data_IF_341777286428
#
_entry.id   IF_341777286428
#
_cell.length_a   1.000
_cell.length_b   1.000
_cell.length_c   1.000
_cell.angle_alpha   90.00
_cell.angle_beta   90.00
_cell.angle_gamma   90.00
#
_symmetry.space_group_name_H-M   'P 1'
#
loop_
_entity.id
_entity.type
_entity.pdbx_description
1 polymer ?
#
# COMPACT_ATOMS: atom_id res chain seq x y z
N UNK A 1 12.48 -32.54 21.38
CA UNK A 1 13.47 -31.88 20.56
C UNK A 1 12.52 -30.48 19.69
N UNK A 2 12.57 -29.26 20.34
CA UNK A 2 11.28 -28.25 19.63
C UNK A 2 12.53 -27.56 18.36
N UNK A 3 11.47 -27.62 17.04
CA UNK A 3 11.76 -27.36 16.25
C UNK A 3 10.97 -26.81 15.26
N UNK A 4 11.72 -25.78 14.68
CA UNK A 4 10.47 -24.31 13.87
C UNK A 4 11.76 -24.15 12.30
N UNK A 5 10.51 -23.70 11.61
CA UNK A 5 10.91 -23.55 9.70
C UNK A 5 10.31 -22.11 9.69
N UNK A 6 10.89 -21.57 8.36
CA UNK A 6 10.27 -20.48 7.86
C UNK A 6 10.60 -20.31 6.35
N UNK A 7 9.99 -19.59 5.68
CA UNK A 7 10.71 -18.95 4.50
C UNK A 7 10.62 -20.37 3.16
N UNK A 8 11.32 -20.09 2.43
CA UNK A 8 10.85 -20.82 1.24
C UNK A 8 11.99 -21.37 0.08
N UNK A 9 11.95 -22.44 -0.33
CA UNK A 9 13.08 -23.37 -0.52
C UNK A 9 12.42 -23.60 -2.26
N UNK A 10 13.55 -24.10 -3.22
CA UNK A 10 13.73 -24.82 -4.49
C UNK A 10 13.92 -23.67 -5.62
N UNK A 11 14.24 -24.39 -6.78
CA UNK A 11 14.71 -23.75 -8.23
C UNK A 11 14.29 -22.83 -8.26
N UNK A 12 12.78 -22.35 -8.12
CA UNK A 12 12.25 -21.30 -8.68
C UNK A 12 12.29 -20.04 -7.51
N UNK A 13 12.84 -20.45 -6.12
CA UNK A 13 13.02 -19.43 -5.59
C UNK A 13 13.88 -18.24 -5.32
N UNK A 14 13.84 -17.07 -5.30
CA UNK A 14 14.81 -15.84 -5.83
C UNK A 14 14.82 -14.91 -4.28
N UNK A 15 15.77 -14.66 -3.61
CA UNK A 15 15.76 -13.34 -2.92
C UNK A 15 14.91 -13.79 -1.53
N UNK A 16 15.14 -15.07 -1.24
CA UNK A 16 14.12 -15.18 -0.12
C UNK A 16 15.62 -17.04 0.66
N UNK A 17 15.08 -17.40 1.55
CA UNK A 17 15.79 -18.22 2.02
C UNK A 17 14.65 -19.36 2.78
N UNK A 18 14.94 -20.43 3.17
CA UNK A 18 14.40 -21.47 3.88
C UNK A 18 15.25 -21.84 5.32
N UNK A 19 14.84 -21.42 6.83
CA UNK A 19 15.25 -21.75 7.80
C UNK A 19 14.86 -22.78 8.22
N UNK A 20 15.27 -24.14 9.06
CA UNK A 20 14.92 -24.38 9.79
C UNK A 20 16.10 -24.80 11.13
N UNK A 21 15.33 -24.39 12.16
CA UNK A 21 15.97 -24.41 13.91
C UNK A 21 15.53 -26.02 14.52
N UNK A 22 16.50 -26.31 15.12
CA UNK A 22 16.77 -27.79 16.37
C UNK A 22 16.99 -27.18 17.39
N UNK A 23 16.42 -26.99 18.35
CA UNK A 23 16.86 -26.31 19.71
C UNK A 23 17.98 -27.69 20.77
N UNK A 24 18.91 -27.14 20.82
CA UNK A 24 19.90 -28.45 21.63
C UNK A 24 19.87 -28.10 22.85
N UNK A 25 20.26 -28.51 23.46
CA UNK A 25 20.30 -28.98 25.02
C UNK A 25 21.60 -28.09 25.77
N UNK A 26 23.05 -28.06 24.33
CA UNK A 26 23.87 -27.45 24.65
C UNK A 26 24.83 -27.32 23.41
N UNK A 27 26.28 -27.11 23.11
CA UNK A 27 26.97 -26.93 21.73
C UNK A 27 27.15 -26.11 21.03
N UNK A 28 26.32 -25.02 21.60
CA UNK A 28 26.54 -23.19 20.84
C UNK A 28 25.34 -23.34 19.59
N UNK A 29 25.32 -22.15 18.88
CA UNK A 29 24.77 -22.45 17.12
C UNK A 29 25.82 -22.58 16.28
N UNK A 30 25.51 -23.66 15.56
CA UNK A 30 25.80 -24.43 14.38
C UNK A 30 25.39 -24.05 13.43
N UNK A 31 25.78 -23.22 12.42
CA UNK A 31 25.09 -23.09 11.32
C UNK A 31 25.39 -23.89 10.06
N UNK A 32 25.20 -24.41 8.92
CA UNK A 32 25.03 -24.85 7.84
C UNK A 32 24.28 -24.31 7.13
N UNK A 33 25.32 -24.01 6.33
CA UNK A 33 24.54 -22.76 5.22
C UNK A 33 24.84 -23.39 3.69
N UNK A 34 23.97 -23.64 3.41
CA UNK A 34 23.72 -23.76 1.73
C UNK A 34 23.31 -22.79 0.75
N UNK A 35 23.45 -22.30 -0.05
CA UNK A 35 24.04 -20.71 -0.66
C UNK A 35 24.85 -20.79 -1.99
N UNK A 36 23.75 -20.53 -3.23
CA UNK A 36 24.87 -20.01 -4.26
C UNK A 36 25.10 -18.59 -4.46
N UNK A 37 25.55 -18.14 -3.20
CA UNK A 37 26.16 -16.81 -3.39
C UNK A 37 26.96 -17.18 -2.13
N UNK A 38 27.54 -18.52 -0.93
CA UNK A 38 28.07 -18.88 -0.30
C UNK A 38 29.90 -18.28 -0.71
N UNK A 39 30.48 -18.34 -1.81
CA UNK A 39 31.55 -17.72 -1.78
C UNK A 39 31.54 -16.04 -1.78
N UNK A 40 30.48 -15.44 -1.83
CA UNK A 40 30.89 -13.93 -1.61
C UNK A 40 30.30 -13.44 -0.71
N UNK A 41 29.36 -13.89 0.25
CA UNK A 41 28.48 -13.71 1.28
C UNK A 41 28.06 -14.42 2.24
N UNK A 42 28.52 -15.92 2.17
CA UNK A 42 28.67 -16.64 3.08
C UNK A 42 28.78 -15.96 4.56
N UNK A 43 30.02 -15.64 4.86
CA UNK A 43 30.48 -15.22 6.23
C UNK A 43 29.52 -13.85 6.76
N UNK A 44 29.07 -12.98 5.84
CA UNK A 44 28.07 -12.06 6.24
C UNK A 44 25.97 -12.54 6.56
N UNK A 45 26.08 -13.40 5.54
CA UNK A 45 24.75 -14.61 5.88
C UNK A 45 25.33 -15.33 7.51
N UNK A 46 26.16 -15.65 7.55
CA UNK A 46 25.99 -16.75 8.99
C UNK A 46 26.11 -15.27 9.74
N UNK A 47 27.28 -14.14 9.88
CA UNK A 47 27.09 -13.08 11.23
C UNK A 47 25.57 -12.42 11.10
N UNK A 48 24.82 -12.49 10.23
CA UNK A 48 23.51 -11.96 10.56
C UNK A 48 23.02 -13.02 11.47
N UNK A 49 23.03 -14.58 10.97
CA UNK A 49 21.69 -15.26 11.40
C UNK A 49 22.64 -15.64 12.94
N UNK A 50 23.91 -15.40 13.12
CA UNK A 50 24.29 -15.42 14.55
C UNK A 50 23.67 -14.37 15.24
N UNK A 51 24.00 -13.25 14.80
CA UNK A 51 23.46 -11.93 15.57
C UNK A 51 21.59 -11.69 15.70
N UNK A 52 21.59 -12.67 14.70
CA UNK A 52 19.97 -12.75 14.61
C UNK A 52 19.15 -13.55 16.30
N UNK A 53 20.18 -14.92 16.40
CA UNK A 53 19.57 -15.98 17.33
C UNK A 53 20.24 -15.45 18.43
N UNK A 54 20.99 -14.52 18.86
CA UNK A 54 21.92 -13.57 19.75
C UNK A 54 20.73 -13.23 20.65
N UNK A 55 20.12 -12.16 19.60
CA UNK A 55 19.04 -11.17 20.20
C UNK A 55 18.19 -11.74 20.61
N UNK A 56 17.46 -13.00 19.71
CA UNK A 56 16.26 -13.51 20.76
C UNK A 56 16.60 -14.26 21.58
N UNK A 57 17.96 -14.51 22.26
CA UNK A 57 18.26 -15.09 23.33
C UNK A 57 18.55 -17.02 22.94
N UNK A 58 18.69 -17.41 21.64
CA UNK A 58 19.25 -18.80 21.29
C UNK A 58 20.29 -19.00 21.30
N UNK A 59 21.21 -19.66 22.53
CA UNK A 59 22.16 -20.25 23.11
C UNK A 59 22.85 -21.62 22.40
N UNK A 60 21.80 -22.66 21.78
CA UNK A 60 22.32 -23.53 22.05
C UNK A 60 21.10 -24.30 20.44
N UNK A 61 21.54 -23.79 19.51
CA UNK A 61 20.75 -24.15 18.12
C UNK A 61 21.66 -25.04 16.87
N UNK A 62 20.61 -26.29 16.26
CA UNK A 62 21.26 -26.31 15.22
C UNK A 62 20.86 -25.71 13.87
N UNK A 63 21.38 -24.91 12.92
CA UNK A 63 20.52 -23.85 12.34
C UNK A 63 21.00 -24.60 10.53
N UNK A 64 20.00 -24.83 9.85
CA UNK A 64 20.11 -25.26 8.40
C UNK A 64 19.48 -23.54 7.52
N UNK A 65 20.45 -23.29 6.60
CA UNK A 65 19.82 -21.90 5.96
C UNK A 65 19.98 -22.32 4.71
N UNK A 66 19.31 -22.71 3.89
CA UNK A 66 19.16 -22.69 2.39
C UNK A 66 18.48 -21.48 1.71
N UNK A 67 19.32 -20.92 1.32
CA UNK A 67 19.95 -19.13 0.72
C UNK A 67 19.79 -19.24 -0.67
N UNK A 68 18.82 -18.49 -1.51
CA UNK A 68 18.62 -18.36 -2.91
C UNK A 68 18.65 -16.73 -2.75
N UNK A 69 19.74 -16.08 -2.16
CA UNK A 69 20.44 -14.47 -2.70
C UNK A 69 19.42 -14.05 -2.12
N UNK A 70 18.86 -14.00 -0.49
CA UNK A 70 18.23 -13.61 0.46
C UNK A 70 18.80 -12.33 1.17
N UNK A 71 18.44 -11.02 1.15
CA UNK A 71 18.66 -9.86 1.83
C UNK A 71 19.02 -10.38 3.46
N UNK A 72 19.76 -9.38 4.36
CA UNK A 72 20.26 -9.66 5.79
C UNK A 72 18.87 -9.43 5.85
N UNK A 73 18.13 -8.84 5.99
CA UNK A 73 16.25 -8.37 6.90
C UNK A 73 15.39 -9.49 6.20
N UNK A 74 15.88 -10.10 5.45
CA UNK A 74 14.86 -11.38 4.81
C UNK A 74 15.66 -12.38 5.63
N UNK A 75 16.94 -12.68 5.70
CA UNK A 75 17.08 -13.83 6.63
C UNK A 75 17.29 -13.55 8.38
N UNK A 76 17.02 -12.53 9.02
CA UNK A 76 17.04 -11.88 10.03
C UNK A 76 14.92 -12.82 10.30
N UNK A 77 14.28 -12.58 8.99
CA UNK A 77 12.93 -12.47 9.40
C UNK A 77 12.26 -13.88 9.57
N UNK A 78 13.30 -14.92 8.73
CA UNK A 78 13.05 -15.86 8.36
C UNK A 78 13.10 -16.60 9.91
N UNK A 79 14.28 -16.47 10.42
CA UNK A 79 15.08 -16.97 11.96
C UNK A 79 14.21 -16.69 12.50
N UNK A 80 13.78 -15.34 12.99
CA UNK A 80 12.87 -14.91 13.74
C UNK A 80 11.53 -15.72 13.76
N UNK A 81 10.90 -15.96 12.69
CA UNK A 81 9.57 -16.29 12.42
C UNK A 81 9.81 -17.85 13.50
N UNK A 82 11.18 -18.66 12.17
CA UNK A 82 11.37 -19.86 13.24
C UNK A 82 11.33 -20.13 14.41
N UNK A 83 11.94 -19.46 14.89
CA UNK A 83 12.52 -19.35 16.82
C UNK A 83 11.15 -19.20 17.21
N UNK A 84 10.16 -18.27 16.95
CA UNK A 84 8.92 -17.82 17.45
C UNK A 84 8.27 -18.94 17.80
N UNK A 85 8.13 -20.09 16.79
CA UNK A 85 7.04 -21.53 16.94
C UNK A 85 7.49 -22.13 17.68
N UNK A 86 8.66 -22.03 18.60
CA UNK A 86 9.35 -23.02 19.78
C UNK A 86 9.81 -22.65 20.82
N UNK A 87 10.50 -21.11 20.95
CA UNK A 87 10.69 -20.23 22.20
C UNK A 87 9.96 -19.13 22.58
N UNK A 88 9.39 -18.90 23.64
CA UNK A 88 8.28 -17.75 24.08
C UNK A 88 9.36 -16.27 24.69
N UNK A 89 10.14 -16.39 23.70
CA UNK A 89 10.87 -15.41 23.88
C UNK A 89 10.46 -13.93 23.05
N UNK A 90 10.49 -12.96 24.46
CA UNK A 90 9.98 -11.43 23.80
C UNK A 90 10.89 -10.70 23.12
N UNK A 91 12.08 -11.32 22.99
CA UNK A 91 12.86 -10.50 21.84
C UNK A 91 12.67 -10.50 20.51
N UNK A 92 13.38 -9.71 20.29
CA UNK A 92 12.81 -9.37 18.13
C UNK A 92 14.38 -8.99 17.86
N UNK A 93 14.46 -8.96 16.27
CA UNK A 93 15.46 -8.74 15.80
C UNK A 93 14.68 -7.65 14.44
N UNK A 94 14.93 -6.83 14.76
CA UNK A 94 14.27 -5.49 14.11
C UNK A 94 15.61 -4.65 13.49
N UNK A 95 15.92 -4.57 11.79
CA UNK A 95 16.76 -3.90 11.44
C UNK A 95 16.55 -2.81 11.47
N UNK A 96 17.37 -1.73 11.14
CA UNK A 96 17.74 -0.52 10.95
C UNK A 96 16.93 0.16 10.20
N UNK A 97 16.28 1.17 10.63
CA UNK A 97 15.94 2.17 9.93
C UNK A 97 16.66 3.00 8.90
N UNK A 98 16.84 2.91 7.66
CA UNK A 98 17.57 2.83 6.71
C UNK A 98 17.24 4.22 6.20
N UNK A 99 18.33 5.39 6.44
CA UNK A 99 17.82 6.84 5.75
C UNK A 99 17.09 7.23 4.72
N UNK A 100 17.28 6.26 3.35
CA UNK A 100 16.37 6.86 2.80
C UNK A 100 14.88 6.18 2.57
N UNK A 101 14.42 5.99 3.82
CA UNK A 101 12.81 5.20 3.97
C UNK A 101 12.77 6.18 5.42
N UNK A 102 13.10 7.32 5.83
CA UNK A 102 12.81 8.11 6.64
C UNK A 102 11.62 9.24 6.34
N UNK A 103 11.79 9.49 4.72
CA UNK A 103 10.31 9.89 4.57
C UNK A 103 8.75 9.72 5.11
N UNK A 104 8.12 10.67 4.76
CA UNK A 104 6.79 11.14 5.72
C UNK A 104 5.70 10.88 4.35
N UNK A 105 4.43 10.87 4.95
CA UNK A 105 3.24 10.87 4.01
C UNK A 105 2.50 11.61 4.99
N UNK A 106 1.21 12.57 3.97
CA UNK A 106 0.07 13.28 4.07
C UNK A 106 -1.18 12.74 3.57
N UNK A 107 -2.36 13.63 3.80
CA UNK A 107 -3.69 13.37 3.84
C UNK A 107 -4.12 13.61 2.56
N UNK A 108 -3.01 14.33 1.87
CA UNK A 108 -3.32 15.01 0.62
C UNK A 108 -2.28 14.09 -0.55
N UNK A 109 -1.53 13.34 0.10
CA UNK A 109 -0.88 12.74 -1.03
C UNK A 109 -1.84 11.66 -2.18
N UNK A 110 -0.97 12.10 -3.37
CA UNK A 110 -1.70 11.18 -4.67
C UNK A 110 -1.42 10.00 -4.32
N UNK A 111 -2.66 9.40 -4.17
CA UNK A 111 -2.79 7.43 -4.66
C UNK A 111 -3.00 6.92 -5.48
N UNK A 112 -2.30 7.03 -6.58
CA UNK A 112 -3.23 7.64 -8.36
C UNK A 112 -2.96 5.20 -8.55
N UNK A 113 -1.81 5.28 -8.05
CA UNK A 113 -1.40 3.49 -8.61
C UNK A 113 -1.04 3.09 -7.14
N UNK A 114 -1.39 1.65 -6.42
CA UNK A 114 -1.04 1.27 -5.91
C UNK A 114 -0.55 -0.12 -5.37
N UNK A 115 0.29 -0.68 -5.84
CA UNK A 115 0.97 -2.32 -6.14
C UNK A 115 0.91 -2.93 -4.46
N UNK A 116 0.42 -4.16 -4.94
CA UNK A 116 -0.10 -4.88 -4.02
C UNK A 116 1.49 -5.83 -4.55
N UNK A 117 1.67 -6.45 -2.97
CA UNK A 117 2.56 -7.35 -3.27
C UNK A 117 2.49 -8.77 -1.85
N UNK A 118 2.70 -9.87 -2.12
CA UNK A 118 2.32 -10.69 -1.24
C UNK A 118 3.46 -10.19 0.07
N UNK A 119 2.65 -10.66 1.49
CA UNK A 119 3.70 -9.98 2.42
C UNK A 119 4.97 -11.08 2.69
N UNK A 120 4.95 -12.35 2.18
CA UNK A 120 5.63 -13.12 2.09
C UNK A 120 6.62 -13.33 0.93
N UNK A 121 6.80 -12.99 0.20
CA UNK A 121 7.55 -12.86 -0.92
C UNK A 121 8.48 -11.68 -1.07
N UNK A 122 9.49 -11.88 -0.37
CA UNK A 122 10.39 -10.63 -0.24
C UNK A 122 11.05 -10.02 -2.18
N UNK A 123 10.70 -11.03 -2.61
CA UNK A 123 11.57 -11.28 -4.00
C UNK A 123 10.83 -10.32 -4.71
N UNK A 124 9.51 -9.65 -4.86
CA UNK A 124 8.89 -9.09 -5.46
C UNK A 124 8.75 -7.55 -4.79
N UNK A 125 9.04 -7.48 -3.35
CA UNK A 125 9.35 -6.25 -2.84
C UNK A 125 10.48 -5.11 -3.26
N UNK A 126 11.45 -5.89 -3.79
CA UNK A 126 12.84 -5.68 -3.85
C UNK A 126 13.15 -5.10 -5.03
N UNK A 127 12.48 -4.66 -6.15
CA UNK A 127 12.40 -4.07 -7.18
C UNK A 127 10.85 -3.00 -7.33
N UNK A 128 9.97 -3.15 -6.48
CA UNK A 128 9.22 -2.70 -6.45
C UNK A 128 8.84 -1.33 -6.56
N UNK A 129 9.74 -0.18 -5.95
CA UNK A 129 9.86 0.94 -6.11
C UNK A 129 10.50 1.71 -7.09
N UNK A 130 11.39 0.62 -7.58
CA UNK A 130 11.74 1.15 -9.22
C UNK A 130 10.58 1.73 -10.72
N UNK A 131 9.38 0.86 -10.25
CA UNK A 131 8.62 1.28 -11.12
C UNK A 131 7.58 2.37 -10.60
N UNK A 132 8.33 2.82 -9.53
CA UNK A 132 7.36 4.29 -9.56
C UNK A 132 6.19 4.51 -9.19
N UNK A 133 5.60 3.51 -8.20
CA UNK A 133 4.10 3.38 -8.25
C UNK A 133 3.82 4.68 -6.55
N UNK A 134 2.67 5.60 -6.70
CA UNK A 134 2.36 5.96 -5.60
C UNK A 134 2.51 5.35 -4.08
N UNK A 135 2.05 4.11 -4.51
CA UNK A 135 2.07 3.27 -2.78
C UNK A 135 2.22 2.04 -2.91
N UNK A 136 2.79 1.17 -2.45
CA UNK A 136 3.40 0.08 -2.48
C UNK A 136 2.44 -0.79 -1.37
N UNK A 137 1.46 -2.09 -1.42
CA UNK A 137 1.06 -2.51 -0.77
C UNK A 137 1.80 -3.95 -0.28
N UNK A 138 1.91 -3.92 0.89
CA UNK A 138 2.46 -4.80 1.18
C UNK A 138 1.58 -6.11 2.16
N UNK A 139 0.95 -6.96 1.31
CA UNK A 139 -0.19 -7.44 2.17
C UNK A 139 -0.37 -8.60 2.59
N UNK A 140 -1.11 -9.04 4.41
CA UNK A 140 -0.60 -9.78 5.24
C UNK A 140 -1.91 -10.65 4.77
N UNK A 141 -3.04 -10.31 3.89
CA UNK A 141 -3.94 -10.89 3.51
C UNK A 141 -4.34 -12.07 2.59
N UNK A 142 -5.28 -11.50 1.64
CA UNK A 142 -5.57 -12.70 0.36
C UNK A 142 -4.25 -13.32 -0.48
N UNK A 143 -3.62 -12.29 -0.49
CA UNK A 143 -2.19 -13.10 -1.08
C UNK A 143 -1.09 -13.69 -0.32
N UNK A 144 -1.97 -13.87 0.84
CA UNK A 144 -0.72 -14.65 1.89
C UNK A 144 -1.74 -16.03 2.11
N UNK A 145 -1.25 -17.19 2.25
CA UNK A 145 -1.95 -18.43 2.25
C UNK A 145 -1.75 -19.01 3.91
N UNK A 146 -3.25 -19.12 4.56
CA UNK A 146 -3.05 -19.40 6.42
C UNK A 146 -1.79 -19.28 6.87
N UNK A 147 -1.22 -20.65 6.64
CA UNK A 147 0.10 -21.22 7.23
C UNK A 147 1.12 -20.22 7.13
N UNK A 148 1.00 -19.27 6.32
CA UNK A 148 2.20 -18.22 5.83
C UNK A 148 2.38 -16.69 6.22
N UNK A 149 0.99 -16.60 7.21
CA UNK A 149 0.36 -15.20 7.55
C UNK A 149 1.30 -14.61 8.69
N UNK A 150 1.72 -15.85 9.71
CA UNK A 150 2.97 -15.71 10.56
C UNK A 150 3.84 -15.25 10.12
N UNK A 151 4.86 -16.04 9.61
CA UNK A 151 5.92 -15.21 8.96
C UNK A 151 6.11 -14.47 8.23
N UNK A 152 4.92 -13.59 7.40
CA UNK A 152 4.66 -12.99 6.55
C UNK A 152 4.75 -11.74 7.87
N UNK A 153 3.98 -11.93 8.34
CA UNK A 153 4.19 -10.36 9.66
C UNK A 153 6.43 -10.04 9.68
N UNK A 154 6.59 -10.78 9.89
CA UNK A 154 8.43 -10.35 10.11
C UNK A 154 8.72 -9.85 8.82
N UNK A 155 8.51 -10.51 7.48
CA UNK A 155 9.35 -10.56 6.35
C UNK A 155 8.67 -8.25 6.22
N UNK A 156 7.26 -8.49 6.29
CA UNK A 156 6.73 -6.82 5.94
C UNK A 156 7.11 -6.36 6.88
N UNK A 157 7.08 -5.98 8.30
CA UNK A 157 7.97 -5.42 9.49
C UNK A 157 9.26 -4.73 8.88
N UNK A 158 10.06 -6.21 8.54
CA UNK A 158 11.75 -5.96 8.11
C UNK A 158 11.74 -4.84 6.94
N UNK A 159 11.02 -5.03 5.91
CA UNK A 159 10.76 -4.62 4.56
C UNK A 159 10.14 -3.22 4.88
N UNK A 160 9.40 -3.13 5.82
CA UNK A 160 9.13 -1.25 6.30
C UNK A 160 10.57 -0.62 6.44
N UNK A 161 10.99 -1.38 7.10
CA UNK A 161 12.62 -0.58 7.80
C UNK A 161 13.27 -0.88 6.59
N UNK A 162 13.99 -1.61 6.03
CA UNK A 162 15.11 -2.04 4.91
C UNK A 162 14.70 -1.95 3.56
N UNK A 163 13.39 -2.23 3.03
CA UNK A 163 13.91 -1.99 1.68
C UNK A 163 13.43 -0.70 1.06
N UNK A 164 13.89 -0.13 0.03
CA UNK A 164 13.98 0.85 -0.53
C UNK A 164 12.90 1.14 -1.81
N UNK A 165 11.86 1.67 -1.05
CA UNK A 165 10.79 1.69 -1.84
C UNK A 165 10.46 3.29 -2.94
N UNK A 166 11.89 3.91 -2.80
CA UNK A 166 11.67 5.10 -3.73
C UNK A 166 10.33 6.50 -3.81
N UNK A 167 10.66 6.61 -2.20
CA UNK A 167 9.49 7.41 -2.11
C UNK A 167 7.94 6.75 -1.98
N UNK A 168 7.88 5.78 -2.77
CA UNK A 168 6.49 5.11 -2.16
C UNK A 168 5.49 5.08 -1.03
N UNK A 169 4.20 5.52 -1.00
CA UNK A 169 3.49 5.40 0.01
C UNK A 169 3.67 3.79 0.63
N UNK A 170 4.50 4.04 1.98
CA UNK A 170 4.64 2.27 2.69
C UNK A 170 2.90 2.01 2.99
N UNK A 171 2.47 1.11 2.37
CA UNK A 171 1.01 0.40 3.00
C UNK A 171 0.98 -0.85 3.53
N UNK A 172 0.14 -1.12 4.00
CA UNK A 172 0.16 -2.84 4.43
C UNK A 172 -1.61 -3.00 4.63
N UNK A 173 -1.88 -3.84 3.89
CA UNK A 173 -3.15 -4.42 4.01
C UNK A 173 -3.30 -5.88 5.15
N UNK A 174 -3.58 -5.53 5.89
CA UNK A 174 -3.73 -5.88 7.39
C UNK A 174 -4.81 -7.27 6.88
N UNK A 175 -5.09 -8.43 8.07
CA UNK A 175 -6.41 -9.23 7.83
C UNK A 175 -7.20 -8.65 8.40
N UNK A 176 -8.18 -9.37 8.32
CA UNK A 176 -9.57 -8.77 8.89
C UNK A 176 -9.67 -9.00 10.15
N UNK A 177 -10.09 -8.44 10.98
CA UNK A 177 -11.28 -9.22 12.10
C UNK A 177 -9.93 -9.24 13.13
N UNK A 178 -9.63 -9.78 14.28
CA UNK A 178 -9.28 -9.90 15.60
C UNK A 178 -7.54 -10.15 14.93
N UNK A 179 -7.30 -10.82 13.85
CA UNK A 179 -6.16 -10.48 13.32
C UNK A 179 -5.47 -10.00 13.03
N UNK A 180 -6.01 -9.22 11.99
CA UNK A 180 -5.86 -7.87 11.79
C UNK A 180 -5.51 -6.51 12.76
N UNK A 181 -5.87 -6.84 14.13
CA UNK A 181 -5.76 -6.36 15.17
C UNK A 181 -4.25 -6.80 15.96
N UNK A 182 -3.86 -7.85 15.73
CA UNK A 182 -2.91 -8.45 16.06
C UNK A 182 -1.79 -8.08 14.93
N UNK A 183 -1.80 -7.66 13.64
CA UNK A 183 -1.13 -7.32 12.62
C UNK A 183 -0.63 -5.85 13.19
N UNK A 184 -1.17 -5.21 13.55
CA UNK A 184 -0.74 -4.06 14.15
C UNK A 184 0.03 -3.45 15.06
N UNK A 185 0.61 -4.57 15.57
CA UNK A 185 1.74 -4.50 16.56
C UNK A 185 3.25 -4.53 15.66
N UNK A 186 3.25 -5.87 14.37
CA UNK A 186 4.07 -5.65 13.89
C UNK A 186 4.51 -5.20 12.99
N UNK A 187 3.64 -3.50 12.45
CA UNK A 187 3.52 -2.57 12.01
C UNK A 187 3.73 -1.13 12.15
N UNK A 188 2.99 -0.80 12.78
CA UNK A 188 2.96 0.69 13.56
C UNK A 188 3.69 0.93 14.13
N UNK A 189 4.85 0.19 14.81
CA UNK A 189 6.38 0.88 15.38
C UNK A 189 6.98 0.89 14.03
N UNK A 190 6.99 0.42 13.20
CA UNK A 190 7.79 0.01 12.27
C UNK A 190 7.64 0.80 10.69
N UNK A 191 7.63 1.61 10.97
CA UNK A 191 7.59 2.89 9.69
C UNK A 191 5.79 2.10 8.53
N UNK A 192 5.21 2.04 8.97
CA UNK A 192 3.87 2.05 7.97
C UNK A 192 3.62 3.04 7.46
N UNK A 193 2.94 3.67 6.62
CA UNK A 193 2.29 4.96 6.62
C UNK A 193 1.09 5.10 6.27
N UNK A 194 0.63 3.74 5.80
CA UNK A 194 -1.21 3.65 5.78
C UNK A 194 -1.49 2.30 5.62
N UNK A 195 -2.22 1.92 6.60
CA UNK A 195 -3.61 0.27 6.90
C UNK A 195 -4.63 0.30 5.74
N UNK A 196 -4.07 -0.80 5.39
CA UNK A 196 -5.54 -1.16 4.19
C UNK A 196 -6.11 -2.12 5.42
N UNK A 197 -7.53 -2.04 5.12
CA UNK A 197 -8.37 -2.87 6.39
C UNK A 197 -9.30 -3.19 5.31
N UNK A 198 -9.55 -4.78 5.29
CA UNK A 198 -10.39 -5.30 4.04
C UNK A 198 -11.58 -5.47 4.81
N UNK A 199 -12.14 -6.09 3.93
CA UNK A 199 -13.94 -6.46 4.43
C UNK A 199 -14.52 -5.66 5.14
N UNK A 200 -14.60 -4.44 5.38
CA UNK A 200 -15.08 -3.44 6.18
C UNK A 200 -16.74 -2.99 6.24
N UNK A 201 -17.63 -3.75 7.03
CA UNK A 201 -19.00 -3.26 7.25
C UNK A 201 -19.34 -2.80 8.17
N UNK A 202 -18.56 -2.54 9.29
CA UNK A 202 -18.62 -1.90 11.01
C UNK A 202 -17.72 -0.54 10.53
N UNK A 203 -18.35 0.91 11.34
CA UNK A 203 -17.67 2.06 11.67
C UNK A 203 -17.24 1.77 12.94
N UNK A 204 -17.77 0.95 13.46
CA UNK A 204 -17.30 0.99 15.45
C UNK A 204 -15.94 -0.45 15.27
N UNK A 205 -16.05 -0.85 14.20
CA UNK A 205 -14.31 -2.01 14.25
C UNK A 205 -13.34 -1.02 13.58
N UNK A 206 -13.49 -0.08 12.88
CA UNK A 206 -12.19 1.07 12.44
C UNK A 206 -12.18 1.82 14.44
N UNK A 207 -13.19 2.14 14.58
CA UNK A 207 -12.99 2.82 15.94
C UNK A 207 -11.80 2.30 16.65
N UNK A 208 -12.26 0.88 17.21
CA UNK A 208 -11.62 -0.47 17.90
C UNK A 208 -10.12 -0.13 17.50
N UNK A 209 -9.43 -0.49 16.06
CA UNK A 209 -8.18 -0.19 15.10
C UNK A 209 -8.10 1.13 15.64
N UNK A 210 -8.52 2.10 15.53
CA UNK A 210 -7.87 2.91 15.51
C UNK A 210 -7.08 3.80 17.21
N UNK A 211 -8.13 2.89 18.28
CA UNK A 211 -7.60 2.57 19.82
C UNK A 211 -6.06 2.28 20.16
N UNK A 212 -6.24 1.28 19.04
CA UNK A 212 -5.25 0.12 18.94
C UNK A 212 -3.91 0.90 18.70
N UNK A 213 -4.13 1.85 17.36
CA UNK A 213 -3.22 2.41 16.47
C UNK A 213 -2.50 3.33 17.95
N UNK A 214 -3.25 4.13 18.07
CA UNK A 214 -3.33 5.08 18.93
C UNK A 214 -2.31 4.47 20.46
N UNK A 215 -2.74 3.23 20.66
CA UNK A 215 -2.28 2.92 22.29
C UNK A 215 -1.03 2.71 21.67
N UNK A 216 -0.23 1.62 20.82
CA UNK A 216 0.78 1.58 19.76
C UNK A 216 1.65 2.89 19.76
N UNK A 217 1.04 3.58 19.39
CA UNK A 217 2.01 5.17 18.85
C UNK A 217 2.31 5.69 20.16
N UNK A 218 1.53 5.26 20.99
CA UNK A 218 1.92 5.82 22.86
C UNK A 218 3.04 5.07 23.08
N UNK A 219 2.74 4.06 23.20
CA UNK A 219 3.92 3.39 23.95
C UNK A 219 5.47 3.00 23.09
N UNK A 220 4.97 3.48 21.83
CA UNK A 220 6.16 3.43 21.31
C UNK A 220 7.08 4.88 20.47
N UNK A 221 6.63 5.99 21.27
CA UNK A 221 6.84 7.49 20.91
C UNK A 221 6.65 7.86 19.55
N UNK A 222 5.80 7.65 18.98
CA UNK A 222 5.72 7.54 17.52
C UNK A 222 4.32 8.89 17.25
N UNK A 223 5.27 9.94 16.93
CA UNK A 223 4.62 11.36 16.69
C UNK A 223 3.92 11.29 15.20
N UNK A 224 4.13 10.51 14.15
CA UNK A 224 4.04 10.04 12.86
C UNK A 224 2.64 9.60 12.67
N UNK A 225 1.13 10.13 12.21
CA UNK A 225 0.25 9.92 11.92
C UNK A 225 0.23 8.25 10.68
N UNK A 226 -0.49 7.57 11.21
CA UNK A 226 -0.59 6.43 10.24
C UNK A 226 -2.16 6.89 10.14
N UNK A 227 -2.25 6.68 8.55
CA UNK A 227 -3.51 6.67 7.91
C UNK A 227 -4.20 5.19 7.88
N UNK A 228 -5.03 5.21 7.44
CA UNK A 228 -6.38 4.26 7.14
C UNK A 228 -7.32 4.21 5.64
N UNK A 229 -7.32 2.98 5.12
CA UNK A 229 -8.09 3.16 3.82
C UNK A 229 -8.54 1.82 4.14
N UNK A 230 -9.98 1.53 4.42
CA UNK A 230 -11.25 0.94 4.48
C UNK A 230 -11.01 0.31 3.46
N UNK A 231 -11.47 -0.81 2.94
CA UNK A 231 -11.91 -1.65 1.38
C UNK A 231 -13.25 -2.15 1.87
N UNK A 232 -14.06 -1.96 0.77
CA UNK A 232 -15.57 -1.67 1.09
C UNK A 232 -15.53 -2.85 -0.37
N UNK A 233 -16.06 -4.37 0.24
CA UNK A 233 -15.91 -5.25 -0.97
C UNK A 233 -17.55 -6.44 -0.02
N UNK A 234 -18.39 -5.46 0.23
CA UNK A 234 -19.45 -6.16 0.31
C UNK A 234 -20.46 -5.55 0.82
N UNK A 235 -21.65 -5.86 0.05
CA UNK A 235 -23.25 -5.21 0.06
C UNK A 235 -23.72 -4.42 1.36
N UNK A 236 -23.10 -4.29 2.34
CA UNK A 236 -23.58 -3.80 3.67
C UNK A 236 -22.13 -2.86 3.73
N UNK A 237 -21.05 -3.11 3.38
CA UNK A 237 -20.27 -2.01 3.18
C UNK A 237 -20.31 -1.21 2.37
N UNK A 238 -20.59 -1.35 1.18
CA UNK A 238 -21.56 -0.33 0.60
C UNK A 238 -22.36 0.36 0.85
N UNK A 239 -23.87 -0.23 1.59
CA UNK A 239 -24.36 0.71 1.98
C UNK A 239 -24.03 1.57 3.34
N UNK A 240 -22.90 1.06 4.34
CA UNK A 240 -22.48 1.90 5.37
C UNK A 240 -21.04 2.46 5.19
N UNK A 241 -21.05 2.63 3.60
CA UNK A 241 -19.66 3.52 2.93
C UNK A 241 -19.60 4.69 4.15
N UNK A 242 -20.52 5.65 3.79
CA UNK A 242 -20.72 6.85 4.83
C UNK A 242 -20.14 6.82 6.29
N UNK A 243 -20.86 5.92 6.55
CA UNK A 243 -20.48 5.99 7.89
C UNK A 243 -19.22 5.26 8.52
N UNK A 244 -18.72 4.08 7.62
CA UNK A 244 -17.09 4.20 7.41
C UNK A 244 -16.20 5.60 7.38
N UNK A 245 -16.02 5.65 6.21
CA UNK A 245 -15.32 6.86 5.75
C UNK A 245 -15.16 7.89 6.81
N UNK A 246 -16.28 8.23 8.13
CA UNK A 246 -16.14 9.10 8.97
C UNK A 246 -15.69 8.39 10.13
N UNK A 247 -15.97 7.05 10.34
CA UNK A 247 -15.38 6.27 11.55
C UNK A 247 -14.38 7.14 12.51
N UNK A 248 -13.05 7.46 12.17
CA UNK A 248 -12.28 8.26 12.46
C UNK A 248 -11.39 9.38 11.50
N UNK A 249 -10.64 10.25 12.22
CA UNK A 249 -10.08 11.29 11.65
C UNK A 249 -8.55 10.83 10.50
N UNK A 250 -8.21 9.63 10.86
CA UNK A 250 -7.33 8.91 9.97
C UNK A 250 -7.36 8.25 8.81
N UNK A 251 -8.41 7.72 8.47
CA UNK A 251 -9.08 7.52 7.70
C UNK A 251 -8.49 8.91 6.07
N UNK A 252 -8.23 8.58 5.29
CA UNK A 252 -7.74 9.04 3.96
C UNK A 252 -8.49 9.07 2.66
N UNK A 253 -8.62 7.71 2.76
CA UNK A 253 -9.46 7.39 1.47
C UNK A 253 -10.61 5.60 1.40
N UNK A 254 -11.42 5.80 0.80
CA UNK A 254 -12.51 4.18 0.37
C UNK A 254 -11.76 3.95 -0.65
N UNK A 255 -11.42 2.68 -0.50
CA UNK A 255 -10.75 1.35 -1.48
C UNK A 255 -12.36 0.91 -1.90
N UNK A 256 -12.79 0.23 -3.23
CA UNK A 256 -13.61 -0.98 -3.60
C UNK A 256 -13.32 -2.10 -3.69
N UNK A 257 -13.35 -3.42 -3.54
CA UNK A 257 -13.21 -4.52 -3.83
C UNK A 257 -13.87 -5.34 -4.56
N UNK A 258 -13.84 -5.25 -6.08
CA UNK A 258 -14.71 -5.95 -6.39
C UNK A 258 -14.59 -7.37 -7.04
N UNK A 259 -13.97 -7.97 -6.49
CA UNK A 259 -14.07 -9.65 -6.97
C UNK A 259 -14.51 -10.05 -5.85
N UNK A 260 -14.73 -9.77 -4.24
CA UNK A 260 -15.08 -10.38 -3.26
C UNK A 260 -16.80 -9.56 -3.13
N UNK A 261 -16.65 -7.95 -3.36
CA UNK A 261 -18.36 -7.41 -4.14
C UNK A 261 -19.21 -7.98 -4.57
N UNK A 262 -18.63 -8.91 -5.62
CA UNK A 262 -19.09 -9.60 -6.35
C UNK A 262 -19.95 -10.87 -5.96
N UNK A 263 -18.85 -11.69 -5.51
CA UNK A 263 -19.40 -13.04 -4.91
C UNK A 263 -19.84 -12.62 -3.73
N UNK A 264 -20.12 -11.76 -2.87
CA UNK A 264 -21.33 -11.64 -2.07
C UNK A 264 -22.77 -10.90 -2.38
N UNK A 265 -22.82 -10.38 -3.31
CA UNK A 265 -23.93 -10.31 -4.19
C UNK A 265 -24.63 -11.22 -5.14
N UNK A 266 -23.45 -12.67 -5.90
CA UNK A 266 -24.49 -13.06 -6.09
C UNK A 266 -24.10 -13.47 -7.56
N UNK A 267 -22.85 -12.28 -8.24
CA UNK A 267 -23.24 -12.02 -9.89
C UNK A 267 -21.61 -12.47 -10.05
N UNK A 268 -21.24 -12.30 -11.50
CA UNK A 268 -20.35 -12.23 -11.87
C UNK A 268 -19.60 -11.01 -12.76
N UNK A 269 -18.50 -10.55 -12.78
CA UNK A 269 -17.78 -9.39 -12.91
C UNK A 269 -17.89 -9.53 -14.72
N UNK A 270 -18.52 -8.41 -15.12
CA UNK A 270 -18.68 -8.16 -16.84
C UNK A 270 -17.60 -7.40 -17.31
N UNK A 271 -17.45 -7.52 -18.26
CA UNK A 271 -16.79 -5.72 -19.27
C UNK A 271 -17.26 -4.87 -19.27
N UNK A 272 -18.90 -4.35 -18.95
CA UNK A 272 -19.55 -3.11 -18.77
C UNK A 272 -19.61 -2.93 -17.32
N UNK A 273 -19.06 -3.59 -16.52
CA UNK A 273 -19.11 -2.74 -14.94
C UNK A 273 -20.47 -2.51 -14.14
N UNK A 274 -21.66 -3.33 -15.05
CA UNK A 274 -22.92 -2.33 -14.80
C UNK A 274 -23.08 -3.00 -13.72
N UNK A 275 -23.14 -4.01 -12.99
CA UNK A 275 -23.11 -4.71 -12.07
C UNK A 275 -22.52 -4.68 -10.62
N UNK A 276 -21.53 -3.46 -10.88
CA UNK A 276 -20.43 -2.75 -9.81
C UNK A 276 -21.00 -1.19 -9.55
N UNK A 277 -21.93 -0.84 -11.13
CA UNK A 277 -22.20 0.67 -11.04
C UNK A 277 -22.74 1.49 -9.63
N UNK A 278 -23.70 0.78 -8.53
CA UNK A 278 -24.76 1.13 -7.78
C UNK A 278 -22.96 1.42 -6.98
N UNK A 279 -22.51 0.53 -6.35
CA UNK A 279 -21.24 0.36 -5.32
C UNK A 279 -20.23 1.10 -5.29
N UNK A 280 -19.56 1.44 -6.51
CA UNK A 280 -18.91 1.91 -7.48
C UNK A 280 -19.22 3.65 -6.86
N UNK A 281 -20.76 4.21 -7.63
CA UNK A 281 -21.05 5.23 -7.38
C UNK A 281 -21.12 5.66 -5.88
N UNK A 282 -22.25 5.03 -5.14
CA UNK A 282 -21.64 5.04 -3.79
C UNK A 282 -21.03 4.94 -2.67
N UNK A 283 -20.42 4.72 -2.88
CA UNK A 283 -18.51 4.76 -2.25
C UNK A 283 -17.86 6.20 -3.15
N UNK A 284 -18.02 6.49 -4.15
CA UNK A 284 -17.28 7.95 -4.70
C UNK A 284 -17.89 8.78 -4.19
N UNK A 285 -19.23 8.81 -3.32
CA UNK A 285 -20.18 9.77 -2.78
C UNK A 285 -20.04 9.78 -1.29
N UNK A 286 -19.68 8.92 -0.86
CA UNK A 286 -19.67 8.64 0.39
C UNK A 286 -18.09 9.11 0.66
N UNK A 287 -16.95 8.71 -0.25
CA UNK A 287 -15.74 9.45 0.03
C UNK A 287 -15.85 10.60 -0.12
N UNK A 288 -16.30 11.16 -0.91
CA UNK A 288 -16.27 12.78 -1.60
C UNK A 288 -16.92 13.73 -0.49
N UNK A 289 -18.22 13.19 0.05
CA UNK A 289 -18.41 13.69 1.54
C UNK A 289 -17.94 14.15 2.74
N UNK A 290 -17.44 12.92 2.88
CA UNK A 290 -16.46 12.91 4.10
C UNK A 290 -14.80 13.57 4.01
N UNK A 291 -14.82 14.11 2.29
CA UNK A 291 -13.32 14.95 1.62
C UNK A 291 -12.26 14.12 1.96
N UNK A 292 -12.14 12.59 1.55
CA UNK A 292 -11.62 11.43 1.45
C UNK A 292 -11.46 11.16 -0.23
N UNK A 293 -10.41 10.43 -0.70
CA UNK A 293 -9.99 9.59 -1.84
C UNK A 293 -10.63 8.55 -1.67
N UNK A 294 -11.83 8.61 -3.47
CA UNK A 294 -12.36 7.31 -3.59
C UNK A 294 -11.37 6.68 -4.76
N UNK A 295 -11.16 5.40 -4.12
CA UNK A 295 -10.23 4.80 -4.40
C UNK A 295 -10.91 3.12 -5.56
N UNK A 296 -10.04 3.02 -6.69
CA UNK A 296 -11.19 1.87 -7.84
C UNK A 296 -10.17 0.62 -7.23
N UNK A 297 -10.87 -0.46 -7.11
CA UNK A 297 -10.36 -1.85 -7.28
C UNK A 297 -9.33 -2.13 -8.13
N UNK A 298 -8.73 -3.18 -8.60
CA UNK A 298 -8.13 -3.66 -9.23
C UNK A 298 -8.61 -4.27 -10.79
N UNK A 299 -7.51 -4.52 -11.37
CA UNK A 299 -7.85 -4.68 -12.98
C UNK A 299 -7.18 -6.01 -13.05
N UNK A 300 -7.77 -7.22 -13.04
CA UNK A 300 -6.87 -8.69 -13.00
C UNK A 300 -6.83 -9.38 -14.20
N UNK A 301 -6.78 -8.90 -15.11
CA UNK A 301 -6.57 -9.29 -15.97
C UNK A 301 -5.03 -8.47 -16.95
N UNK A 302 -3.58 -8.96 -16.28
CA UNK A 302 -2.27 -8.47 -16.83
C UNK A 302 -1.82 -8.70 -18.10
N UNK A 303 -2.39 -9.23 -19.13
CA UNK A 303 -2.37 -9.23 -20.17
C UNK A 303 -3.08 -8.41 -21.20
N UNK A 304 -3.78 -7.60 -20.82
CA UNK A 304 -5.11 -6.60 -21.46
C UNK A 304 -5.03 -5.26 -20.96
N UNK A 305 -3.25 -4.98 -21.68
CA UNK A 305 -3.02 -3.42 -21.22
C UNK A 305 -4.39 -2.27 -22.03
N UNK A 306 -5.05 -2.53 -22.85
CA UNK A 306 -5.88 -1.68 -23.59
C UNK A 306 -7.22 -1.31 -22.52
N UNK A 307 -7.52 -2.97 -22.55
CA UNK A 307 -8.88 -2.67 -21.35
C UNK A 307 -8.69 -1.80 -20.26
N UNK A 308 -7.36 -2.09 -19.79
CA UNK A 308 -7.11 -1.74 -18.56
C UNK A 308 -7.22 0.16 -18.80
N UNK A 309 -6.60 0.65 -19.64
CA UNK A 309 -6.65 1.89 -20.53
C UNK A 309 -7.85 2.17 -20.26
N UNK A 310 -9.23 1.55 -20.94
CA UNK A 310 -10.46 1.78 -21.00
C UNK A 310 -10.67 2.16 -19.19
N UNK A 311 -10.62 0.63 -18.81
CA UNK A 311 -11.54 0.67 -17.13
C UNK A 311 -10.85 1.83 -16.66
N UNK A 312 -9.74 2.63 -16.63
CA UNK A 312 -9.40 3.86 -15.66
C UNK A 312 -9.61 4.67 -16.49
N UNK A 313 -10.07 5.04 -17.73
CA UNK A 313 -10.72 6.29 -18.39
C UNK A 313 -12.55 6.41 -17.42
N UNK A 314 -12.85 5.24 -17.44
CA UNK A 314 -14.37 4.97 -17.47
C UNK A 314 -14.23 5.55 -15.40
N UNK A 315 -13.03 4.79 -14.53
CA UNK A 315 -13.34 4.92 -13.31
C UNK A 315 -12.70 6.20 -13.19
N UNK A 316 -12.03 7.46 -13.92
CA UNK A 316 -11.87 8.90 -13.68
C UNK A 316 -13.08 9.22 -14.21
N UNK A 317 -14.09 9.14 -14.60
CA UNK A 317 -15.22 10.00 -15.22
C UNK A 317 -16.27 9.40 -13.95
N UNK A 318 -16.30 8.34 -13.47
CA UNK A 318 -17.42 7.89 -11.85
C UNK A 318 -16.77 8.88 -10.74
N UNK A 319 -15.07 9.42 -11.20
CA UNK A 319 -14.64 10.06 -9.88
C UNK A 319 -13.77 9.88 -8.76
N UNK A 320 -13.04 8.60 -9.34
CA UNK A 320 -12.08 7.50 -9.10
C UNK A 320 -10.92 8.46 -8.75
N UNK A 321 -10.00 8.45 -7.88
CA UNK A 321 -8.73 9.21 -8.05
C UNK A 321 -7.78 8.52 -7.76
N UNK A 322 -7.69 7.17 -8.28
CA UNK A 322 -6.92 6.05 -8.25
C UNK A 322 -7.34 4.52 -8.43
N UNK A 323 -6.26 3.76 -8.35
CA UNK A 323 -6.64 2.00 -9.11
C UNK A 323 -5.41 1.11 -8.09
N UNK A 324 -5.53 -0.06 -8.04
CA UNK A 324 -4.87 -0.88 -7.82
C UNK A 324 -4.12 -1.47 -8.77
N UNK A 325 -2.77 -1.66 -8.45
CA UNK A 325 -1.83 -2.72 -9.49
C UNK A 325 -1.94 -4.20 -8.87
N UNK A 326 -1.78 -4.97 -9.81
CA UNK A 326 -1.43 -6.49 -9.25
C UNK A 326 -0.27 -6.68 -9.92
N UNK A 327 0.00 -5.59 -11.00
CA UNK A 327 1.10 -6.04 -11.94
C UNK A 327 2.27 -4.47 -12.40
N UNK A 328 3.62 -4.18 -12.18
CA UNK A 328 4.69 -3.05 -12.77
C UNK A 328 3.84 -2.44 -13.96
N UNK A 329 3.26 -3.35 -14.74
CA UNK A 329 3.12 -2.80 -15.81
C UNK A 329 2.14 -1.89 -15.97
N UNK A 330 1.06 -2.38 -15.04
CA UNK A 330 -0.16 -1.42 -14.85
C UNK A 330 0.23 0.11 -14.53
N UNK A 331 1.08 0.24 -14.09
CA UNK A 331 1.55 1.74 -13.27
C UNK A 331 1.41 2.90 -14.40
N UNK A 332 2.27 2.60 -15.27
CA UNK A 332 2.40 3.87 -16.39
C UNK A 332 0.71 3.64 -17.30
N UNK A 333 0.24 2.97 -17.25
CA UNK A 333 -1.43 2.65 -17.94
C UNK A 333 -2.09 3.68 -17.11
N UNK A 334 -1.99 2.94 -16.11
CA UNK A 334 -3.40 3.70 -15.04
C UNK A 334 -2.37 5.44 -14.36
N UNK A 335 -1.37 5.77 -14.73
CA UNK A 335 -0.96 7.16 -14.57
C UNK A 335 -1.38 7.97 -15.95
N UNK A 336 -1.05 7.52 -17.11
CA UNK A 336 -1.62 7.90 -18.63
C UNK A 336 -3.23 7.86 -18.48
N UNK A 337 -3.76 6.84 -17.94
CA UNK A 337 -5.48 6.95 -17.85
C UNK A 337 -5.91 8.10 -17.28
N UNK A 338 -5.59 8.58 -16.04
CA UNK A 338 -5.84 9.45 -14.89
C UNK A 338 -5.35 10.50 -15.65
N UNK A 339 -4.37 10.62 -15.84
CA UNK A 339 -3.66 12.23 -16.54
C UNK A 339 -5.11 12.99 -17.19
N UNK A 340 -4.76 14.50 -17.26
CA UNK A 340 -5.92 14.99 -18.00
C UNK A 340 -5.72 15.36 -19.52
N UNK A 341 -6.22 15.42 -19.85
CA UNK A 341 -5.70 15.42 -21.51
C UNK A 341 -5.35 16.99 -21.79
N UNK A 342 -4.07 16.82 -22.97
CA UNK A 342 -3.72 18.45 -22.92
C UNK A 342 -4.82 19.51 -23.37
N UNK A 343 -5.29 19.13 -24.17
CA UNK A 343 -6.65 19.80 -24.54
C UNK A 343 -7.82 20.11 -23.64
N UNK A 344 -7.91 18.99 -22.95
CA UNK A 344 -8.49 19.30 -21.23
C UNK A 344 -7.73 20.49 -20.52
N UNK A 345 -7.01 20.59 -20.42
CA UNK A 345 -5.76 20.79 -19.49
C UNK A 345 -5.72 22.55 -19.73
N UNK A 346 -5.25 22.92 -21.23
CA UNK A 346 -5.04 23.95 -21.78
C UNK A 346 -6.98 24.80 -21.85
N UNK A 347 -7.95 23.89 -21.71
CA UNK A 347 -9.01 24.46 -21.85
C UNK A 347 -9.56 24.51 -19.93
N UNK A 348 -8.84 23.96 -19.13
CA UNK A 348 -8.96 24.15 -18.20
C UNK A 348 -8.37 25.85 -17.37
N UNK A 349 -7.18 25.80 -17.83
CA UNK A 349 -5.92 27.05 -17.36
C UNK A 349 -6.60 28.30 -18.09
N UNK A 350 -7.34 27.99 -19.32
CA UNK A 350 -7.65 29.17 -20.20
C UNK A 350 -9.08 29.61 -18.68
N UNK A 351 -9.83 28.74 -18.29
CA UNK A 351 -11.67 29.05 -17.79
C UNK A 351 -10.84 29.59 -16.14
N UNK A 352 -9.63 28.83 -15.74
CA UNK A 352 -9.15 29.30 -14.19
C UNK A 352 -8.45 30.99 -14.61
N UNK A 353 -7.88 30.92 -15.41
CA UNK A 353 -7.31 32.53 -15.84
C UNK A 353 -8.20 33.35 -15.81
N UNK A 354 -9.90 33.28 -16.76
CA UNK A 354 -10.44 33.96 -16.89
C UNK A 354 -11.43 34.11 -15.49
N UNK A 355 -11.08 33.04 -14.63
CA UNK A 355 -12.02 33.57 -13.70
C UNK A 355 -11.14 34.31 -12.24
N UNK A 356 -9.85 34.04 -12.24
CA UNK A 356 -9.37 34.80 -12.02
C UNK A 356 -8.80 36.66 -12.08
N UNK A 357 -9.02 36.71 -13.62
CA UNK A 357 -9.27 38.15 -13.83
C UNK A 357 -10.35 38.92 -13.76
N UNK A 358 -11.24 37.90 -13.86
CA UNK A 358 -12.68 38.55 -13.56
C UNK A 358 -12.89 38.98 -11.59
N UNK A 359 -12.56 37.72 -11.47
CA UNK A 359 -12.25 38.35 -9.44
C UNK A 359 -11.82 39.57 -9.15
N UNK A 360 -10.74 40.00 -10.06
CA UNK A 360 -9.57 40.89 -10.26
C UNK A 360 -10.50 42.27 -10.49
N UNK A 361 -11.44 41.76 -11.18
CA UNK A 361 -12.51 43.63 -11.61
C UNK A 361 -13.58 43.52 -10.91
N UNK A 362 -13.71 42.49 -9.68
CA UNK A 362 -15.10 42.52 -8.95
C UNK A 362 -16.12 41.90 -9.22
N UNK A 363 -16.18 41.05 -10.86
CA UNK A 363 -16.84 40.28 -11.40
C UNK A 363 -17.13 38.81 -10.75
N UNK A 364 -18.38 38.77 -10.68
CA UNK A 364 -18.87 37.33 -9.88
C UNK A 364 -18.96 36.16 -10.89
N UNK A 365 -19.26 36.79 -12.00
CA UNK A 365 -19.22 35.32 -13.18
C UNK A 365 -18.52 35.99 -14.79
N UNK A 366 -17.83 34.41 -14.91
CA UNK A 366 -16.78 34.77 -15.91
C UNK A 366 -17.62 34.41 -17.39
N UNK A 367 -17.67 35.52 -18.18
CA UNK A 367 -17.93 34.82 -19.95
C UNK A 367 -16.54 34.62 -20.79
N UNK A 368 -16.12 33.79 -20.91
CA UNK A 368 -15.31 33.01 -21.87
C UNK A 368 -16.16 32.84 -23.64
N UNK A 369 -16.02 33.79 -24.39
CA UNK A 369 -16.47 33.55 -25.22
C UNK A 369 -18.27 33.71 -25.62
N UNK A 370 -19.18 32.51 -25.82
CA UNK A 370 -20.28 32.81 -25.44
C UNK A 370 -21.36 32.14 -24.48
N UNK A 371 -20.24 31.47 -23.79
CA UNK A 371 -20.76 30.90 -22.63
C UNK A 371 -20.64 31.55 -21.34
N UNK A 372 -21.21 31.41 -20.19
CA UNK A 372 -21.02 32.15 -18.69
C UNK A 372 -20.64 30.69 -17.64
N UNK A 373 -19.25 30.92 -17.31
CA UNK A 373 -18.76 29.84 -16.41
C UNK A 373 -19.27 30.90 -15.10
N UNK A 374 -19.86 29.24 -14.06
CA UNK A 374 -19.84 30.11 -13.18
C UNK A 374 -18.73 29.11 -12.08
N UNK A 375 -19.05 29.32 -10.97
CA UNK A 375 -18.20 29.52 -10.14
C UNK A 375 -17.73 27.76 -9.80
N UNK A 376 -19.15 26.56 -9.44
CA UNK A 376 -18.64 25.45 -9.41
C UNK A 376 -17.83 24.66 -10.73
N UNK A 377 -18.23 25.37 -12.36
CA UNK A 377 -17.15 24.86 -12.93
C UNK A 377 -15.50 25.42 -12.75
N UNK A 378 -15.54 26.46 -12.34
CA UNK A 378 -14.36 27.41 -11.97
C UNK A 378 -13.38 25.93 -11.04
N UNK A 379 -14.26 25.81 -9.53
CA UNK A 379 -13.47 24.79 -9.11
C UNK A 379 -13.40 23.52 -9.61
N UNK A 380 -13.95 22.72 -10.50
CA UNK A 380 -13.80 21.49 -11.44
C UNK A 380 -12.27 21.78 -12.12
N UNK A 381 -12.40 22.88 -12.62
CA UNK A 381 -10.95 23.18 -13.59
C UNK A 381 -10.37 23.27 -12.78
N UNK A 382 -10.22 24.21 -11.49
CA UNK A 382 -8.59 24.09 -10.78
C UNK A 382 -8.38 23.04 -10.25
N UNK A 383 -9.49 21.77 -9.42
CA UNK A 383 -9.14 20.73 -9.04
C UNK A 383 -8.16 19.93 -10.43
N UNK A 384 -8.29 20.13 -11.69
CA UNK A 384 -7.73 19.14 -12.97
C UNK A 384 -6.39 19.95 -13.45
N UNK A 385 -6.11 21.08 -12.89
CA UNK A 385 -4.93 22.01 -12.91
C UNK A 385 -3.78 21.49 -11.75
N UNK A 386 -4.65 21.61 -10.62
CA UNK A 386 -3.83 21.20 -9.18
C UNK A 386 -3.39 19.54 -9.66
N UNK A 387 -4.63 18.80 -9.79
CA UNK A 387 -3.85 16.75 -10.16
C UNK A 387 -2.83 17.29 -11.66
N UNK A 388 -2.80 17.79 -12.33
CA UNK A 388 -1.73 17.91 -13.39
C UNK A 388 -0.49 18.34 -13.06
N UNK A 389 -0.37 19.46 -12.24
CA UNK A 389 0.83 20.40 -11.67
C UNK A 389 1.37 19.37 -10.19
N UNK A 390 0.93 18.48 -9.55
CA UNK A 390 1.29 17.30 -8.73
C UNK A 390 1.35 16.25 -9.64
N UNK A 391 0.78 15.67 -10.64
CA UNK A 391 1.54 14.53 -11.57
C UNK A 391 2.94 15.19 -12.41
N UNK A 392 3.34 16.35 -12.21
CA UNK A 392 4.10 17.09 -12.77
C UNK A 392 4.27 17.05 -14.47
N UNK A 393 2.70 17.53 -15.00
CA UNK A 393 2.12 17.51 -16.16
C UNK A 393 2.58 19.06 -16.73
N UNK A 394 2.56 19.83 -15.68
CA UNK A 394 2.75 21.12 -15.91
C UNK A 394 3.26 21.77 -14.96
N UNK A 395 3.74 22.89 -14.81
CA UNK A 395 4.42 23.77 -13.59
C UNK A 395 3.70 23.89 -12.58
N UNK A 396 3.66 24.41 -11.10
CA UNK A 396 3.42 25.11 -9.87
C UNK A 396 2.76 26.88 -10.41
N UNK A 397 4.02 27.68 -11.29
CA UNK A 397 3.38 28.70 -11.81
C UNK A 397 3.28 28.75 -13.33
N UNK A 398 2.07 27.62 -13.45
CA UNK A 398 1.68 27.80 -15.21
C UNK A 398 1.22 28.94 -15.37
N UNK A 399 0.56 30.00 -14.52
CA UNK A 399 0.26 30.92 -14.92
C UNK A 399 1.06 32.08 -15.70
N UNK A 400 2.20 32.36 -15.29
CA UNK A 400 3.37 32.66 -15.54
C UNK A 400 3.53 32.20 -17.26
N UNK A 401 4.11 31.13 -17.33
CA UNK A 401 3.63 31.09 -18.50
C UNK A 401 2.87 30.77 -19.56
N UNK A 402 1.93 30.75 -19.11
CA UNK A 402 0.54 30.91 -20.05
C UNK A 402 0.02 32.16 -20.17
N UNK A 403 0.39 32.99 -20.01
CA UNK A 403 -0.12 34.59 -20.01
C UNK A 403 1.33 35.18 -20.50
N UNK A 404 2.85 34.32 -20.98
CA UNK A 404 3.45 34.57 -22.05
C UNK A 404 3.46 34.60 -23.69
N UNK A 405 2.34 33.89 -24.06
CA UNK A 405 1.92 33.36 -25.21
C UNK A 405 0.32 33.98 -25.50
#
# INVERSE_FOLDING_TARGET
MSEGYAGNKGPKIKSDCHVTLKQQPSGGINIQLKSKVEKLYGDQIKKVATATLNKLGIEHCEVLIEDSGALDWVIAARIEAAVKQFSDTSETYIPDLKPYNQYETSKERDRLSRLYLPGNNPKMMLNAGIHKPHGIILDLEDAVAPAKKHEARFVVRNALCSANFYGAERMVRINQGEMGIEDLQYIVPHNVHLILIPKVEDPEYICRLDKEVQRLEARHQIEKPVFYMPIIESALGVEKAYEIATACRNIVALAIGLEDYTADIGVKRTSTAEESLYARMRLVNAAKAAGIQPIDSVFSDVGDMEGLFENVRKSKQLGFEGMGCIHPRQIKVIHDGFAPEAKELEKSMKIVDAAIKAEEQGLGVVSLGTKMIDPPVVKRHKKQIDRAVRMGLIDKNWQETYNQE
#
